data_IF_517538709187
#
_entry.id   IF_517538709187
#
_cell.length_a   1.000
_cell.length_b   1.000
_cell.length_c   1.000
_cell.angle_alpha   90.00
_cell.angle_beta   90.00
_cell.angle_gamma   90.00
#
_symmetry.space_group_name_H-M   'P 1'
#
loop_
_entity.id
_entity.type
_entity.pdbx_description
1 polymer ?
#
# COMPACT_ATOMS: atom_id res chain seq x y z
N UNK A 1 -56.32 48.83 -63.37
CA UNK A 1 -55.02 48.64 -63.87
C UNK A 1 -54.02 48.57 -62.43
N UNK A 2 -52.83 47.66 -62.79
CA UNK A 2 -51.38 48.15 -62.14
C UNK A 2 -51.51 47.93 -60.88
N UNK A 3 -50.80 46.46 -60.65
CA UNK A 3 -49.31 45.99 -60.62
C UNK A 3 -48.84 46.77 -59.98
N UNK A 4 -48.34 45.72 -58.74
CA UNK A 4 -46.93 45.62 -58.65
C UNK A 4 -46.95 44.88 -57.05
N UNK A 5 -45.59 43.40 -57.77
CA UNK A 5 -45.28 42.74 -56.99
C UNK A 5 -44.35 43.41 -56.10
N UNK A 6 -44.04 43.11 -55.15
CA UNK A 6 -42.80 43.34 -54.03
C UNK A 6 -42.01 41.76 -54.25
N UNK A 7 -40.38 41.78 -53.93
CA UNK A 7 -39.50 41.04 -53.90
C UNK A 7 -39.12 40.31 -52.86
N UNK A 8 -39.58 38.67 -53.08
CA UNK A 8 -38.37 38.16 -52.06
C UNK A 8 -37.42 38.58 -51.33
N UNK A 9 -37.85 38.07 -49.96
CA UNK A 9 -36.06 38.14 -49.19
C UNK A 9 -36.05 36.77 -48.80
N UNK A 10 -35.40 36.13 -49.28
CA UNK A 10 -34.53 35.09 -48.46
C UNK A 10 -34.05 35.29 -47.40
N UNK A 11 -34.36 35.12 -46.26
CA UNK A 11 -33.86 35.02 -45.11
C UNK A 11 -33.49 33.67 -44.51
N UNK A 12 -32.23 33.30 -44.66
CA UNK A 12 -31.62 31.98 -44.42
C UNK A 12 -31.36 31.92 -42.85
N UNK A 13 -31.73 31.15 -42.27
CA UNK A 13 -30.89 31.01 -40.50
C UNK A 13 -30.01 30.74 -40.84
N UNK A 14 -28.67 31.51 -39.90
CA UNK A 14 -27.83 30.89 -39.78
C UNK A 14 -27.94 29.82 -38.96
N UNK A 15 -27.20 28.66 -39.28
CA UNK A 15 -27.02 27.25 -38.38
C UNK A 15 -26.01 27.97 -37.36
N UNK A 16 -26.46 28.21 -36.05
CA UNK A 16 -25.45 28.17 -34.93
C UNK A 16 -25.16 26.69 -34.39
N UNK A 17 -24.35 26.41 -35.28
CA UNK A 17 -23.27 24.66 -35.07
C UNK A 17 -22.75 25.57 -33.36
N UNK A 18 -23.52 25.37 -32.13
CA UNK A 18 -23.07 25.47 -31.07
C UNK A 18 -22.38 23.77 -31.31
N UNK A 19 -21.17 23.82 -31.39
CA UNK A 19 -20.20 22.80 -30.94
C UNK A 19 -20.15 22.79 -29.52
N UNK A 20 -21.01 22.88 -28.57
CA UNK A 20 -20.93 22.75 -27.33
C UNK A 20 -19.55 21.98 -27.18
N UNK A 21 -18.06 22.27 -26.71
CA UNK A 21 -17.09 21.14 -26.27
C UNK A 21 -17.60 20.76 -25.10
N UNK A 22 -17.78 19.42 -25.39
CA UNK A 22 -18.21 18.67 -24.54
C UNK A 22 -16.58 18.13 -23.76
N UNK A 23 -15.91 19.15 -23.58
CA UNK A 23 -14.31 18.76 -22.38
C UNK A 23 -15.47 18.54 -20.80
N UNK A 24 -15.86 17.13 -21.05
CA UNK A 24 -16.05 16.38 -19.72
C UNK A 24 -14.61 16.87 -18.89
N UNK A 25 -14.48 18.00 -17.84
CA UNK A 25 -13.46 18.06 -17.02
C UNK A 25 -13.13 17.07 -16.48
N UNK A 26 -12.25 16.35 -16.82
CA UNK A 26 -11.36 15.65 -16.22
C UNK A 26 -10.64 16.06 -14.41
N UNK A 27 -11.76 16.41 -14.04
CA UNK A 27 -10.90 17.42 -12.87
C UNK A 27 -11.48 15.97 -12.09
N UNK A 28 -10.39 15.31 -11.36
CA UNK A 28 -9.99 14.13 -10.24
C UNK A 28 -10.40 15.10 -8.81
N UNK A 29 -11.48 14.41 -8.22
CA UNK A 29 -11.94 14.64 -7.06
C UNK A 29 -11.27 14.22 -6.26
N UNK A 30 -10.69 15.11 -4.82
CA UNK A 30 -10.16 14.75 -3.87
C UNK A 30 -10.55 15.15 -2.54
N UNK A 31 -10.07 14.16 -1.57
CA UNK A 31 -10.78 14.50 -0.30
C UNK A 31 -10.27 16.06 0.43
N UNK A 32 -9.14 16.60 0.06
CA UNK A 32 -8.82 17.78 0.18
C UNK A 32 -8.43 18.55 -1.44
N UNK A 33 -8.78 19.57 -1.82
CA UNK A 33 -8.68 20.48 -2.84
C UNK A 33 -6.80 20.38 -3.15
N UNK A 34 -6.45 20.42 -3.88
CA UNK A 34 -4.85 20.48 -4.42
C UNK A 34 -3.71 19.75 -3.56
N UNK A 35 -4.59 18.61 -3.07
CA UNK A 35 -3.90 17.52 -1.92
C UNK A 35 -3.72 16.19 -2.76
N UNK A 36 -2.93 15.57 -2.38
CA UNK A 36 -3.13 13.91 -2.34
C UNK A 36 -2.85 13.39 -0.92
N UNK A 37 -4.20 13.02 -0.69
CA UNK A 37 -4.12 12.47 0.97
C UNK A 37 -3.95 11.14 0.79
N UNK A 38 -2.53 10.80 1.57
CA UNK A 38 -2.59 9.24 1.25
C UNK A 38 -2.06 8.76 2.62
N UNK A 39 -3.03 7.67 3.41
CA UNK A 39 -2.89 6.72 4.52
C UNK A 39 -2.11 5.98 4.11
N UNK A 40 -0.51 5.58 5.33
CA UNK A 40 -0.26 4.62 5.28
C UNK A 40 0.71 4.40 6.71
N UNK A 41 0.97 2.91 7.01
CA UNK A 41 0.87 2.04 8.12
C UNK A 41 2.57 2.14 8.08
N UNK A 42 3.16 2.56 8.35
CA UNK A 42 4.91 2.83 8.85
C UNK A 42 5.32 1.62 9.30
N UNK A 43 5.06 0.52 9.44
CA UNK A 43 5.19 -0.40 10.37
C UNK A 43 5.72 -1.96 9.56
N UNK A 44 6.37 -1.76 8.17
CA UNK A 44 6.50 -2.78 7.10
C UNK A 44 7.66 -1.75 5.90
N UNK A 45 8.83 -1.79 6.45
CA UNK A 45 10.04 -1.75 5.89
C UNK A 45 10.36 -2.99 4.74
N UNK A 46 10.55 -2.85 3.46
CA UNK A 46 10.93 -1.35 3.66
C UNK A 46 9.62 -0.70 2.48
N UNK A 47 8.52 -0.99 2.63
CA UNK A 47 7.24 -0.11 1.88
C UNK A 47 7.29 1.13 2.58
N UNK A 48 7.13 0.91 3.98
CA UNK A 48 6.34 2.06 4.30
C UNK A 48 7.08 1.84 6.08
N UNK A 49 7.99 2.90 6.44
CA UNK A 49 8.61 3.04 7.73
C UNK A 49 9.23 4.36 8.65
N UNK A 50 9.91 4.17 9.61
CA UNK A 50 10.67 5.35 9.88
C UNK A 50 12.26 5.11 9.81
N UNK A 51 13.10 6.24 9.00
CA UNK A 51 14.36 6.00 8.70
C UNK A 51 14.98 7.09 10.29
N UNK A 52 15.91 6.99 10.63
CA UNK A 52 16.87 8.02 11.49
C UNK A 52 17.35 8.85 10.49
N UNK A 53 17.43 10.10 10.21
CA UNK A 53 18.35 11.08 9.23
C UNK A 53 19.75 11.47 10.44
N UNK A 54 20.31 11.97 9.97
CA UNK A 54 21.67 12.20 10.04
C UNK A 54 21.83 13.17 11.34
N UNK A 55 20.67 13.73 11.50
CA UNK A 55 20.79 14.57 12.80
C UNK A 55 19.72 13.66 13.99
N UNK A 56 19.78 12.90 13.87
CA UNK A 56 19.24 11.91 14.78
C UNK A 56 17.41 11.45 14.99
N UNK A 57 16.59 12.47 13.67
CA UNK A 57 15.20 12.77 13.52
C UNK A 57 14.66 11.69 13.06
N UNK A 58 13.43 11.32 13.28
CA UNK A 58 12.71 9.83 12.56
C UNK A 58 12.01 10.70 11.02
N UNK A 59 12.21 10.05 10.21
CA UNK A 59 11.75 10.61 8.69
C UNK A 59 10.68 9.09 8.16
N UNK A 60 9.69 9.21 7.73
CA UNK A 60 8.60 8.73 7.13
C UNK A 60 9.76 8.60 5.80
N UNK A 61 9.73 6.87 5.65
CA UNK A 61 10.27 6.82 4.39
C UNK A 61 9.84 5.22 4.06
N UNK A 62 10.63 4.82 2.80
CA UNK A 62 10.17 3.54 2.47
C UNK A 62 9.46 3.74 0.81
N UNK A 63 9.60 2.58 -0.15
CA UNK A 63 9.48 2.85 -1.47
C UNK A 63 7.77 3.13 -1.89
N UNK A 64 6.72 2.74 -0.48
CA UNK A 64 5.47 3.70 -0.83
C UNK A 64 5.46 5.02 -0.84
N UNK A 65 6.14 5.51 0.49
CA UNK A 65 6.40 7.09 0.20
C UNK A 65 6.78 7.51 -0.55
N UNK A 66 7.87 7.10 -1.42
CA UNK A 66 8.73 7.27 -2.60
C UNK A 66 7.62 7.58 -3.50
N UNK A 67 6.72 6.59 -3.82
CA UNK A 67 6.10 6.35 -5.02
C UNK A 67 4.81 7.47 -4.89
N UNK A 68 4.12 7.53 -3.31
CA UNK A 68 3.16 8.67 -3.18
C UNK A 68 3.75 9.86 -3.56
N UNK A 69 4.97 10.06 -3.19
CA UNK A 69 5.62 11.85 -3.39
C UNK A 69 5.30 11.39 -5.33
N UNK A 70 5.97 10.67 -5.95
CA UNK A 70 6.29 10.75 -7.68
C UNK A 70 4.21 11.31 -8.14
N UNK A 71 3.46 10.40 -7.36
CA UNK A 71 2.15 10.50 -7.76
C UNK A 71 1.54 11.70 -7.51
N UNK A 72 2.35 12.35 -6.54
CA UNK A 72 1.29 13.71 -6.04
C UNK A 72 2.41 14.58 -7.12
N UNK A 73 4.04 14.39 -7.29
CA UNK A 73 4.33 15.35 -8.18
C UNK A 73 3.71 15.35 -9.95
N UNK A 74 3.54 14.35 -10.11
CA UNK A 74 2.75 13.67 -11.31
C UNK A 74 1.22 14.35 -11.82
N UNK A 75 1.09 14.52 -10.64
CA UNK A 75 -0.53 15.19 -10.52
C UNK A 75 -0.44 16.56 -10.18
N UNK A 76 0.56 17.06 -9.97
CA UNK A 76 0.81 18.90 -9.73
C UNK A 76 0.23 19.20 -8.33
N UNK A 77 0.21 18.05 -7.45
CA UNK A 77 -0.33 18.36 -6.07
C UNK A 77 0.39 18.02 -5.44
N UNK A 78 0.35 18.66 -4.06
CA UNK A 78 0.75 18.48 -2.68
C UNK A 78 0.34 16.76 -2.12
N UNK A 79 1.64 16.41 -1.43
CA UNK A 79 1.18 15.42 -0.80
C UNK A 79 1.11 15.46 0.62
N UNK A 80 -0.21 14.96 0.89
CA UNK A 80 -0.27 14.93 2.81
C UNK A 80 -0.45 13.13 2.88
N UNK A 81 0.43 12.66 3.53
CA UNK A 81 0.66 11.21 4.06
C UNK A 81 0.62 11.24 5.41
N UNK A 82 -0.45 10.50 5.70
CA UNK A 82 -1.25 10.60 7.02
C UNK A 82 -0.91 9.11 7.34
N UNK A 83 -0.17 8.66 8.48
CA UNK A 83 0.34 7.17 9.33
C UNK A 83 -0.68 7.18 10.34
N UNK A 84 -0.73 5.61 10.08
CA UNK A 84 -1.45 5.13 10.83
C UNK A 84 -1.36 3.42 11.52
N UNK A 85 -2.60 2.59 11.88
CA UNK A 85 -2.28 1.31 11.89
C UNK A 85 -2.93 1.10 10.84
N UNK A 86 -2.27 -0.07 10.22
CA UNK A 86 -2.68 -0.90 9.03
C UNK A 86 -4.74 -1.11 8.74
N UNK A 87 -5.26 -1.43 9.91
CA UNK A 87 -6.69 -1.76 9.99
C UNK A 87 -7.11 -0.06 10.01
N UNK A 88 -6.64 0.69 10.55
CA UNK A 88 -7.12 2.54 9.91
C UNK A 88 -6.68 2.81 8.35
N UNK A 89 -5.81 2.14 7.98
CA UNK A 89 -5.23 2.35 6.41
C UNK A 89 -6.58 1.63 5.31
N UNK A 90 -7.26 0.57 5.95
CA UNK A 90 -8.49 0.48 5.26
C UNK A 90 -9.61 0.66 5.78
N UNK A 91 -9.91 1.11 6.67
CA UNK A 91 -11.16 1.95 7.59
C UNK A 91 -11.31 3.24 6.60
N UNK A 92 -10.14 4.16 6.65
CA UNK A 92 -9.89 5.38 5.76
C UNK A 92 -10.27 4.90 4.42
N UNK A 93 -10.11 4.22 3.81
CA UNK A 93 -10.34 4.07 2.19
C UNK A 93 -12.04 4.06 2.01
N UNK A 94 -12.50 2.59 3.03
CA UNK A 94 -13.66 2.40 3.30
C UNK A 94 -14.48 3.77 3.82
N UNK A 95 -14.30 4.28 4.48
CA UNK A 95 -14.83 5.75 4.62
C UNK A 95 -14.86 7.15 3.62
N UNK A 96 -14.35 6.92 2.67
CA UNK A 96 -13.70 7.90 1.51
C UNK A 96 -12.72 8.63 2.46
N UNK A 97 -12.30 8.83 3.72
CA UNK A 97 -11.38 10.10 4.25
C UNK A 97 -10.22 10.38 3.71
N UNK A 98 -9.73 9.42 2.93
CA UNK A 98 -8.43 9.60 1.84
C UNK A 98 -8.65 9.19 0.82
N UNK A 99 -7.93 9.73 -0.27
CA UNK A 99 -7.15 9.73 -1.24
C UNK A 99 -6.96 8.05 -2.13
N UNK A 100 -5.80 7.94 -1.10
CA UNK A 100 -5.03 6.53 -1.40
C UNK A 100 -4.64 5.82 -0.34
N UNK A 101 -4.20 4.63 -0.15
CA UNK A 101 -3.80 3.75 0.74
C UNK A 101 -2.45 2.90 0.37
N UNK A 102 -1.35 3.42 0.73
CA UNK A 102 -0.49 2.95 0.04
C UNK A 102 0.52 2.10 1.71
N UNK A 103 0.04 0.90 1.77
CA UNK A 103 0.51 -0.01 2.88
C UNK A 103 0.97 -1.42 2.26
N UNK A 104 1.54 -1.71 1.14
CA UNK A 104 1.89 -2.79 0.66
C UNK A 104 0.59 -3.33 0.15
N UNK A 105 -0.53 -3.36 -0.04
CA UNK A 105 -1.80 -3.78 -0.35
C UNK A 105 -1.94 -4.89 -1.32
N UNK A 106 -2.38 -5.83 -0.84
CA UNK A 106 -2.42 -6.95 -1.98
C UNK A 106 -4.16 -6.73 -2.64
N UNK A 107 -3.81 -7.07 -3.64
CA UNK A 107 -5.41 -6.43 -4.20
C UNK A 107 -6.35 -7.71 -4.50
N UNK A 108 -7.29 -7.79 -3.06
CA UNK A 108 -7.70 -8.93 -2.63
C UNK A 108 -9.33 -8.74 -3.22
N UNK A 109 -9.82 -9.82 -3.55
CA UNK A 109 -11.27 -9.38 -3.97
C UNK A 109 -12.20 -9.40 -3.10
N UNK A 110 -12.04 -9.69 -1.83
CA UNK A 110 -12.78 -9.77 -0.45
C UNK A 110 -12.50 -8.01 -0.28
N UNK A 111 -12.22 -7.44 -0.57
CA UNK A 111 -12.01 -6.11 -0.23
C UNK A 111 -12.52 -4.74 -1.30
N UNK A 112 -12.83 -5.56 -2.91
CA UNK A 112 -13.59 -5.11 -3.64
C UNK A 112 -14.71 -3.87 -3.52
N UNK A 113 -15.58 -4.43 -2.96
CA UNK A 113 -16.94 -3.53 -2.14
C UNK A 113 -16.47 -2.07 -1.46
N UNK A 114 -15.11 -2.07 -1.04
CA UNK A 114 -14.63 -1.20 0.07
C UNK A 114 -13.86 -0.21 -0.80
N UNK A 115 -13.04 -0.76 -1.37
CA UNK A 115 -11.96 -0.04 -2.39
C UNK A 115 -12.01 -0.80 -3.53
N UNK A 116 -11.48 -0.12 -4.44
CA UNK A 116 -10.73 0.27 -5.98
C UNK A 116 -9.20 -0.29 -5.70
N UNK A 117 -8.66 -1.14 -6.40
CA UNK A 117 -7.04 -1.08 -6.88
C UNK A 117 -6.31 -0.77 -8.16
N UNK A 118 -5.23 -0.18 -7.72
CA UNK A 118 -4.40 0.24 -8.68
C UNK A 118 -4.15 -1.12 -9.77
N UNK A 119 -3.34 -0.62 -10.51
CA UNK A 119 -2.18 -1.79 -11.04
C UNK A 119 -1.14 -2.16 -9.40
N UNK A 120 -0.68 -3.00 -10.33
CA UNK A 120 0.53 -3.85 -9.51
C UNK A 120 1.88 -2.66 -9.88
N UNK A 121 2.45 -2.37 -9.06
CA UNK A 121 3.52 -1.77 -8.98
C UNK A 121 4.90 -2.31 -8.03
N UNK A 122 4.95 -3.52 -7.33
CA UNK A 122 5.63 -3.93 -7.10
C UNK A 122 5.05 -6.08 -6.80
N UNK A 123 6.08 -6.61 -7.59
CA UNK A 123 5.51 -8.20 -6.98
C UNK A 123 6.28 -8.56 -5.89
N UNK A 124 5.91 -8.67 -4.81
CA UNK A 124 6.49 -9.33 -3.49
C UNK A 124 5.76 -10.71 -3.39
N UNK A 125 6.12 -11.09 -2.47
CA UNK A 125 5.23 -12.67 -2.13
C UNK A 125 4.58 -12.51 -0.64
N UNK A 126 4.59 -13.75 0.14
CA UNK A 126 4.46 -14.20 1.51
C UNK A 126 5.16 -14.95 1.71
N UNK A 127 5.33 -15.16 2.79
CA UNK A 127 6.56 -16.26 3.82
C UNK A 127 5.86 -16.10 5.66
N UNK A 128 6.70 -17.15 5.53
CA UNK A 128 6.08 -17.95 7.02
C UNK A 128 8.08 -17.36 7.63
N UNK A 129 7.92 -16.64 8.63
CA UNK A 129 9.08 -16.72 9.36
C UNK A 129 8.99 -17.48 10.79
N UNK A 130 10.43 -17.57 11.27
CA UNK A 130 10.90 -18.20 12.84
C UNK A 130 11.25 -17.59 12.92
N UNK A 131 12.37 -18.01 14.24
CA UNK A 131 13.56 -18.05 15.05
C UNK A 131 14.62 -18.73 14.09
N UNK A 132 15.78 -18.45 13.77
CA UNK A 132 17.32 -19.47 13.21
C UNK A 132 17.16 -20.43 13.91
N UNK A 133 17.19 -20.84 15.66
CA UNK A 133 17.04 -21.71 16.28
C UNK A 133 15.82 -22.81 15.73
N UNK A 134 14.56 -22.17 15.36
CA UNK A 134 13.67 -23.69 15.37
C UNK A 134 13.38 -23.81 13.32
N UNK A 135 14.53 -22.91 13.28
CA UNK A 135 13.91 -22.93 11.51
C UNK A 135 14.10 -24.88 10.72
N UNK A 136 14.27 -25.89 11.62
CA UNK A 136 14.59 -27.47 11.26
C UNK A 136 12.69 -27.66 11.33
N UNK A 137 12.16 -27.10 12.40
CA UNK A 137 10.87 -27.05 12.49
C UNK A 137 9.78 -27.52 11.23
N UNK A 138 10.23 -26.02 10.79
CA UNK A 138 9.58 -25.83 9.48
C UNK A 138 9.80 -25.85 8.38
N UNK A 139 9.63 -27.18 7.76
CA UNK A 139 10.32 -27.75 6.48
C UNK A 139 8.44 -27.44 5.28
N UNK A 140 7.92 -27.57 5.85
CA UNK A 140 6.72 -27.28 5.01
C UNK A 140 5.63 -26.52 5.88
N UNK A 141 4.67 -26.22 4.93
CA UNK A 141 3.36 -25.78 5.60
C UNK A 141 2.59 -26.32 6.71
N UNK A 142 2.65 -27.58 6.22
CA UNK A 142 2.29 -28.36 7.63
C UNK A 142 2.47 -28.49 8.67
N UNK A 143 3.63 -27.96 9.01
CA UNK A 143 4.83 -28.17 10.30
C UNK A 143 4.37 -26.81 11.02
N UNK A 144 3.73 -25.93 10.31
CA UNK A 144 2.98 -24.92 10.73
C UNK A 144 1.45 -24.68 11.78
N UNK A 145 0.70 -26.02 11.16
CA UNK A 145 -0.59 -26.42 12.08
C UNK A 145 -0.39 -27.44 12.85
N UNK A 146 -0.23 -26.80 13.87
CA UNK A 146 -0.23 -27.77 15.39
C UNK A 146 -0.43 -27.11 16.82
N UNK A 147 -1.41 -27.25 17.72
CA UNK A 147 -2.35 -26.99 18.19
C UNK A 147 -1.42 -26.00 19.31
N UNK A 148 -0.14 -26.55 19.56
CA UNK A 148 0.83 -26.49 20.34
C UNK A 148 1.56 -24.96 19.94
N UNK A 149 1.71 -24.38 18.66
CA UNK A 149 2.08 -23.37 17.94
C UNK A 149 1.19 -22.20 18.39
N UNK A 150 2.06 -21.20 18.62
CA UNK A 150 1.54 -19.31 18.65
C UNK A 150 1.89 -18.73 17.44
N UNK A 151 1.07 -19.04 16.53
CA UNK A 151 1.45 -18.12 15.30
C UNK A 151 0.90 -16.73 14.90
N UNK A 152 1.63 -15.53 14.45
CA UNK A 152 1.61 -14.14 14.62
C UNK A 152 0.97 -13.69 13.30
N UNK A 153 0.11 -12.96 13.01
CA UNK A 153 -0.25 -12.09 11.86
C UNK A 153 -1.08 -10.20 11.90
N UNK A 154 -0.78 -10.39 11.17
CA UNK A 154 -1.32 -8.59 11.36
C UNK A 154 -2.72 -8.41 11.38
N UNK A 155 -3.47 -7.67 11.73
CA UNK A 155 -4.97 -7.96 12.32
C UNK A 155 -5.38 -7.20 10.81
N UNK A 156 -6.84 -7.69 10.29
CA UNK A 156 -7.24 -6.88 8.83
C UNK A 156 -6.26 -7.32 7.49
N UNK A 157 -4.81 -8.24 7.34
CA UNK A 157 -4.06 -8.11 6.39
C UNK A 157 -4.51 -9.50 5.82
N UNK A 158 -3.67 -9.67 4.41
CA UNK A 158 -4.13 -11.05 3.84
C UNK A 158 -3.34 -12.37 4.60
N UNK A 159 -2.19 -11.82 5.55
CA UNK A 159 -1.49 -12.67 5.95
C UNK A 159 -2.19 -13.42 7.01
N UNK A 160 -2.81 -12.88 7.74
CA UNK A 160 -4.28 -13.50 8.78
C UNK A 160 -5.14 -14.30 8.30
N UNK A 161 -5.23 -14.11 6.80
CA UNK A 161 -6.12 -15.03 6.19
C UNK A 161 -4.92 -16.46 6.20
N UNK A 162 -4.32 -16.27 5.30
CA UNK A 162 -3.26 -17.11 5.18
C UNK A 162 -2.95 -17.98 6.48
N UNK A 163 -2.74 -17.15 7.63
CA UNK A 163 -2.69 -18.37 9.16
C UNK A 163 -3.84 -18.71 9.03
N UNK A 164 -4.84 -18.84 8.93
CA UNK A 164 -6.10 -19.38 9.35
C UNK A 164 -6.53 -20.62 8.22
N UNK A 165 -5.88 -20.20 6.93
CA UNK A 165 -5.82 -21.19 5.68
C UNK A 165 -4.78 -22.33 6.34
N UNK A 166 -3.75 -21.56 6.47
CA UNK A 166 -2.58 -22.99 6.43
C UNK A 166 -2.11 -23.62 7.88
N UNK A 167 -2.72 -23.04 8.80
CA UNK A 167 -2.48 -23.01 10.27
C UNK A 167 -3.97 -23.29 11.07
N UNK A 168 -4.74 -23.87 10.35
CA UNK A 168 -6.22 -23.69 11.40
C UNK A 168 -5.86 -24.14 12.95
N UNK A 169 -5.28 -24.82 12.71
CA UNK A 169 -5.31 -25.75 14.25
C UNK A 169 -4.08 -24.98 15.11
N UNK A 170 -3.21 -24.33 14.50
CA UNK A 170 -2.53 -23.41 15.68
C UNK A 170 -3.59 -22.30 16.21
N UNK A 171 -2.46 -21.79 17.62
CA UNK A 171 -2.93 -20.48 18.25
C UNK A 171 -2.78 -19.20 17.68
N UNK A 172 -3.61 -18.63 16.87
CA UNK A 172 -3.17 -17.60 15.85
C UNK A 172 -3.33 -16.07 17.01
N UNK A 173 -2.39 -15.75 16.79
CA UNK A 173 -2.02 -14.18 17.74
C UNK A 173 -2.05 -12.94 16.60
N UNK A 174 -3.42 -12.36 16.43
CA UNK A 174 -3.57 -11.39 15.69
C UNK A 174 -3.09 -9.89 16.60
N UNK A 175 -1.88 -9.56 16.37
CA UNK A 175 -1.66 -7.92 16.23
C UNK A 175 -1.97 -7.10 15.43
N UNK A 176 -1.54 -6.19 15.98
CA UNK A 176 -1.84 -4.66 15.13
C UNK A 176 -0.64 -4.03 14.05
N UNK A 177 0.40 -4.28 14.86
CA UNK A 177 1.92 -4.28 14.25
C UNK A 177 2.36 -4.88 13.73
N UNK A 178 3.28 -5.28 12.52
CA UNK A 178 4.52 -6.23 12.35
C UNK A 178 5.47 -5.96 13.10
N UNK A 179 5.76 -4.88 13.62
CA UNK A 179 7.15 -4.31 14.26
C UNK A 179 6.47 -5.09 15.85
N UNK A 180 5.14 -5.21 16.57
CA UNK A 180 5.06 -5.90 17.59
C UNK A 180 5.36 -7.43 17.28
N UNK A 181 5.10 -7.76 16.16
CA UNK A 181 4.55 -9.10 15.75
C UNK A 181 6.45 -9.82 15.72
N UNK A 182 7.51 -8.80 15.07
CA UNK A 182 8.78 -9.27 15.04
C UNK A 182 9.07 -9.08 16.45
N UNK A 183 8.65 -8.49 17.61
CA UNK A 183 9.62 -7.99 19.08
C UNK A 183 9.41 -9.67 19.55
N UNK A 184 7.83 -9.63 19.55
CA UNK A 184 7.11 -11.01 20.09
C UNK A 184 7.55 -12.61 19.07
N UNK A 185 8.28 -12.73 18.01
CA UNK A 185 9.14 -13.62 17.94
C UNK A 185 10.18 -13.69 17.97
N UNK A 186 11.02 -12.23 18.40
CA UNK A 186 12.38 -12.16 18.79
C UNK A 186 12.39 -12.27 20.74
N UNK A 187 11.29 -12.35 21.11
CA UNK A 187 11.19 -12.43 22.61
C UNK A 187 10.70 -13.97 22.83
N UNK A 188 10.52 -14.90 22.04
CA UNK A 188 10.05 -16.41 21.84
C UNK A 188 8.70 -16.70 22.35
N UNK A 189 8.03 -15.26 22.40
CA UNK A 189 6.31 -15.55 23.04
C UNK A 189 5.41 -16.02 21.67
N UNK A 190 6.34 -16.00 20.12
CA UNK A 190 5.20 -17.01 18.76
C UNK A 190 6.03 -17.31 18.82
N UNK A 191 6.06 -18.63 18.23
CA UNK A 191 6.42 -19.85 17.29
C UNK A 191 7.12 -20.01 16.01
N UNK A 192 5.65 -18.42 15.78
CA UNK A 192 6.24 -18.22 13.74
C UNK A 192 5.24 -17.40 13.72
N UNK A 193 5.26 -16.88 12.46
CA UNK A 193 4.56 -15.02 11.84
C UNK A 193 4.19 -15.66 10.29
N UNK A 194 3.44 -15.63 9.41
CA UNK A 194 3.08 -15.19 8.18
C UNK A 194 3.28 -13.31 8.22
N UNK A 195 4.27 -13.07 7.38
CA UNK A 195 4.81 -11.55 6.66
C UNK A 195 5.18 -11.94 5.50
N UNK A 196 4.78 -10.82 4.80
CA UNK A 196 5.48 -10.48 3.84
C UNK A 196 6.64 -10.52 3.40
N UNK A 197 7.04 -11.29 2.22
CA UNK A 197 8.35 -11.91 1.89
C UNK A 197 9.53 -10.55 2.06
N UNK A 198 8.92 -9.32 1.56
CA UNK A 198 10.26 -8.08 1.29
C UNK A 198 10.19 -7.49 2.99
N UNK A 199 9.39 -7.98 3.47
CA UNK A 199 9.02 -7.17 5.15
C UNK A 199 10.00 -8.21 6.06
N UNK A 200 10.04 -9.63 5.48
CA UNK A 200 10.41 -10.68 6.37
C UNK A 200 11.71 -10.59 6.08
N UNK A 201 12.32 -10.46 4.82
CA UNK A 201 13.38 -10.15 4.39
C UNK A 201 14.56 -9.07 5.13
N UNK A 202 13.70 -8.11 5.15
CA UNK A 202 14.33 -6.72 5.46
C UNK A 202 14.55 -6.87 7.23
N UNK A 203 13.48 -7.16 7.94
CA UNK A 203 13.71 -7.94 9.53
C UNK A 203 14.83 -9.02 9.51
N UNK A 204 14.64 -10.32 8.87
CA UNK A 204 15.73 -10.90 9.38
C UNK A 204 17.51 -10.54 9.22
N UNK A 205 17.43 -9.56 7.82
CA UNK A 205 18.81 -8.68 7.79
C UNK A 205 19.19 -7.80 9.31
N UNK A 206 18.12 -7.19 9.63
CA UNK A 206 18.20 -6.49 11.03
C UNK A 206 18.30 -6.67 12.26
N UNK A 207 17.72 -8.25 11.93
CA UNK A 207 17.66 -9.38 13.33
C UNK A 207 17.87 -10.97 12.73
N UNK A 208 19.36 -10.92 12.86
CA UNK A 208 20.29 -12.11 12.89
C UNK A 208 19.36 -13.53 13.17
N UNK A 209 18.72 -13.20 13.80
CA UNK A 209 17.83 -14.27 14.37
C UNK A 209 16.49 -14.67 14.21
N UNK A 210 16.40 -13.87 13.31
CA UNK A 210 15.13 -14.68 12.50
C UNK A 210 15.38 -15.29 11.02
N UNK A 211 14.68 -16.28 10.83
CA UNK A 211 14.54 -16.91 9.65
C UNK A 211 13.16 -16.85 9.15
N UNK A 212 13.47 -16.25 7.43
CA UNK A 212 12.50 -17.01 6.50
C UNK A 212 12.32 -18.15 5.82
N UNK A 213 11.21 -18.63 7.10
CA UNK A 213 11.68 -20.04 6.56
C UNK A 213 10.81 -21.06 5.41
N UNK A 214 9.87 -20.17 5.01
CA UNK A 214 9.06 -20.83 4.06
C UNK A 214 8.43 -20.09 3.19
N UNK A 215 8.05 -20.10 2.28
CA UNK A 215 6.93 -19.53 0.86
C UNK A 215 5.82 -19.74 1.52
N UNK A 216 4.95 -18.96 1.21
CA UNK A 216 3.46 -19.27 1.28
C UNK A 216 2.92 -18.75 0.12
N UNK A 217 1.98 -19.75 -0.71
CA UNK A 217 1.46 -19.85 -1.46
C UNK A 217 -0.10 -18.70 -1.86
N UNK A 218 -0.46 -17.88 -2.65
CA UNK A 218 -1.57 -17.10 -2.46
C UNK A 218 -2.01 -16.50 -3.94
N UNK A 219 -3.03 -16.42 -4.05
CA UNK A 219 -3.80 -16.00 -5.56
C UNK A 219 -3.47 -14.65 -5.52
N UNK A 220 -3.42 -13.71 -4.56
CA UNK A 220 -3.39 -11.88 -5.23
C UNK A 220 -2.03 -11.80 -5.33
N UNK A 221 -1.32 -11.86 -6.24
CA UNK A 221 0.36 -11.37 -6.27
C UNK A 221 0.02 -10.09 -6.16
N UNK A 222 1.35 -9.84 -5.82
CA UNK A 222 1.96 -7.70 -6.05
C UNK A 222 0.77 -7.44 -4.94
N UNK A 223 1.92 -6.00 -4.96
CA UNK A 223 1.34 -5.30 -4.45
C UNK A 223 0.44 -4.10 -5.44
N UNK A 224 -0.78 -3.31 -5.00
CA UNK A 224 -0.78 -2.53 -5.47
C UNK A 224 -1.82 -0.95 -4.47
N UNK A 225 -1.91 0.08 -4.89
CA UNK A 225 -2.39 1.18 -4.57
C UNK A 225 -4.06 0.74 -4.45
N UNK A 226 -4.18 1.04 -3.28
CA UNK A 226 -6.19 0.94 -2.72
C UNK A 226 -6.35 2.46 -3.36
N UNK A 227 -7.59 2.65 -3.84
CA UNK A 227 -8.08 4.41 -4.28
C UNK A 227 -9.09 4.12 -3.83
N UNK A 228 -9.93 5.34 -3.10
CA UNK A 228 -11.25 5.00 -2.22
C UNK A 228 -12.21 4.68 -4.13
N UNK A 229 -13.52 3.99 -3.26
CA UNK A 229 -14.63 3.45 -4.13
C UNK A 229 -14.67 4.33 -5.05
N UNK A 230 -14.84 4.12 -6.37
CA UNK A 230 -15.62 4.69 -7.67
C UNK A 230 -14.91 5.83 -8.39
N UNK A 231 -14.03 6.24 -7.41
CA UNK A 231 -13.00 7.00 -8.36
C UNK A 231 -12.30 7.13 -9.52
N UNK A 232 -12.58 7.02 -10.87
CA UNK A 232 -12.29 6.48 -11.54
C UNK A 232 -11.31 7.10 -12.53
N UNK A 233 -11.58 8.92 -12.36
CA UNK A 233 -10.17 9.49 -12.60
C UNK A 233 -9.08 9.89 -11.65
N UNK A 234 -9.61 9.73 -10.64
CA UNK A 234 -7.94 9.45 -9.92
C UNK A 234 -7.56 8.05 -10.33
N UNK A 235 -8.23 7.11 -10.46
CA UNK A 235 -7.56 5.56 -10.63
C UNK A 235 -6.76 5.83 -11.73
N UNK A 236 -6.92 6.60 -13.09
CA UNK A 236 -6.08 7.00 -14.31
C UNK A 236 -5.22 7.52 -14.26
N UNK A 237 -5.07 8.34 -13.31
CA UNK A 237 -3.97 9.27 -13.00
C UNK A 237 -2.97 8.65 -12.03
N UNK A 238 -3.63 7.15 -11.21
CA UNK A 238 -2.77 6.57 -10.27
C UNK A 238 -1.60 6.19 -11.53
N UNK A 239 -2.58 4.97 -11.99
CA UNK A 239 -1.92 3.94 -12.73
C UNK A 239 -1.04 4.65 -13.79
N UNK A 240 -1.50 5.48 -14.25
CA UNK A 240 -0.28 6.67 -15.55
C UNK A 240 0.85 6.64 -14.81
N UNK A 241 0.38 7.32 -13.47
CA UNK A 241 2.09 7.80 -12.51
C UNK A 241 2.73 6.34 -12.28
N UNK A 242 2.43 5.05 -11.83
CA UNK A 242 2.86 4.12 -12.21
C UNK A 242 3.35 3.73 -13.40
N UNK A 243 2.69 3.55 -13.93
CA UNK A 243 3.22 3.02 -15.38
C UNK A 243 4.26 3.63 -15.94
N UNK A 244 4.78 5.71 -15.48
CA UNK A 244 5.89 6.13 -15.72
C UNK A 244 6.72 5.98 -14.73
N UNK A 245 6.37 5.80 -13.55
CA UNK A 245 7.37 5.39 -12.51
C UNK A 245 8.15 4.29 -12.93
N UNK A 246 8.01 3.01 -13.32
CA UNK A 246 8.12 1.81 -13.90
C UNK A 246 9.02 2.07 -15.14
N UNK A 247 8.79 2.58 -16.37
CA UNK A 247 9.20 2.77 -16.84
C UNK A 247 10.76 3.85 -17.28
N UNK A 248 10.28 4.70 -16.44
CA UNK A 248 11.45 6.04 -16.46
C UNK A 248 12.89 5.40 -15.12
N UNK A 249 12.50 4.41 -14.35
CA UNK A 249 13.41 3.73 -13.65
C UNK A 249 13.42 4.07 -12.21
N UNK A 250 12.15 5.30 -11.88
CA UNK A 250 12.56 5.58 -10.67
C UNK A 250 11.74 4.52 -9.49
N UNK A 251 11.14 3.67 -9.79
CA UNK A 251 10.43 2.32 -9.00
C UNK A 251 11.74 1.54 -8.54
N UNK A 252 12.50 1.43 -9.34
CA UNK A 252 13.74 0.97 -8.81
C UNK A 252 14.91 1.48 -8.25
N UNK A 253 14.72 2.43 -8.53
CA UNK A 253 15.49 3.68 -7.58
C UNK A 253 14.95 3.64 -6.45
N UNK A 254 13.31 3.99 -6.37
CA UNK A 254 12.70 4.14 -4.63
C UNK A 254 12.83 2.85 -3.69
N UNK A 255 13.24 1.83 -4.50
CA UNK A 255 13.39 0.32 -3.94
C UNK A 255 14.51 -0.22 -3.31
N UNK A 256 15.69 0.24 -4.23
CA UNK A 256 16.71 0.30 -3.86
C UNK A 256 17.13 1.50 -2.80
N UNK A 257 16.93 2.77 -3.01
CA UNK A 257 17.09 3.81 -1.63
C UNK A 257 16.27 2.92 -0.21
N UNK A 258 14.98 2.20 -0.60
CA UNK A 258 14.37 2.08 0.79
C UNK A 258 14.90 0.82 1.25
N UNK A 259 15.88 -0.40 0.47
CA UNK A 259 16.44 -1.04 1.11
C UNK A 259 17.65 -0.65 1.74
N UNK A 260 18.28 0.29 1.53
CA UNK A 260 19.10 1.30 2.11
C UNK A 260 19.00 1.87 3.18
N UNK A 261 17.95 2.76 3.18
CA UNK A 261 17.38 3.49 4.79
C UNK A 261 16.79 2.13 5.72
N UNK A 262 16.76 1.05 5.16
CA UNK A 262 16.01 0.22 5.92
C UNK A 262 16.78 -0.59 6.71
N UNK A 263 18.13 -0.69 5.94
CA UNK A 263 19.85 -1.15 6.56
C UNK A 263 20.32 -0.20 7.59
N UNK A 264 19.76 0.98 7.34
CA UNK A 264 20.55 2.14 8.72
C UNK A 264 19.93 1.85 9.79
N UNK A 265 19.72 3.03 10.71
CA UNK A 265 18.98 3.19 11.79
C UNK A 265 18.08 3.78 11.53
N UNK A 266 16.86 2.63 12.11
CA UNK A 266 15.34 2.80 12.08
C UNK A 266 14.60 3.23 13.40
N UNK A 267 13.30 3.77 12.95
CA UNK A 267 12.56 3.30 14.28
C UNK A 267 10.81 2.97 14.23
N UNK A 268 10.08 2.82 15.32
CA UNK A 268 8.96 2.58 15.14
C UNK A 268 8.26 3.00 16.28
N UNK A 269 6.92 2.99 15.87
CA UNK A 269 6.06 3.54 16.78
C UNK A 269 5.41 2.46 17.90
N UNK A 270 5.90 3.00 19.21
CA UNK A 270 5.70 2.22 20.66
C UNK A 270 4.95 3.05 21.51
N UNK A 271 3.70 2.10 21.76
CA UNK A 271 3.02 3.55 22.83
C UNK A 271 2.70 4.86 22.54
N UNK A 272 2.51 4.86 21.52
CA UNK A 272 1.97 6.27 20.70
C UNK A 272 3.13 7.38 20.21
N UNK A 273 4.87 7.12 20.83
CA UNK A 273 6.30 7.65 20.61
C UNK A 273 7.05 6.65 19.72
N UNK A 274 7.30 7.65 18.64
CA UNK A 274 8.74 7.19 17.44
C UNK A 274 9.63 7.34 18.59
N UNK A 275 10.32 5.50 18.41
CA UNK A 275 11.34 4.87 19.18
C UNK A 275 12.49 4.27 18.55
N UNK A 276 13.49 5.15 18.41
CA UNK A 276 14.69 4.16 17.96
C UNK A 276 14.89 2.25 18.32
N UNK A 277 14.90 2.03 16.88
CA UNK A 277 15.10 0.41 16.82
C UNK A 277 16.12 -0.01 17.68
N UNK A 278 16.40 -1.19 18.41
CA UNK A 278 17.20 -1.35 19.12
C UNK A 278 17.47 -2.83 18.07
N UNK A 279 19.19 -2.20 17.66
CA UNK A 279 20.15 -4.18 17.02
C UNK A 279 20.70 -4.65 17.59
#
# INVERSE_FOLDING_TARGET
SKNETPADSTDTPAENTDTADNTESTEVSLVNPGKLTVATSPDFAPYEFYSIDANGDPQLAGFDVALAGYIADYMGLELDIIPMDFDGVLNELAAGSVDLGMAGLSPDPERADAMDFSDIYYMGGQSFVCLQSNKDQFTSLEDTNKPELSIGAQNGSIQNDLANENSPDADIVVLTKVTDIVAELLAGKLDGAYIETAVAETYAKQYPDLCVALDVPYDSEGSAIGVSKGNDSLMAKVNEAIAAALADGSMDNFVAEANDLASGDTASLVDGEIVADEK
#
